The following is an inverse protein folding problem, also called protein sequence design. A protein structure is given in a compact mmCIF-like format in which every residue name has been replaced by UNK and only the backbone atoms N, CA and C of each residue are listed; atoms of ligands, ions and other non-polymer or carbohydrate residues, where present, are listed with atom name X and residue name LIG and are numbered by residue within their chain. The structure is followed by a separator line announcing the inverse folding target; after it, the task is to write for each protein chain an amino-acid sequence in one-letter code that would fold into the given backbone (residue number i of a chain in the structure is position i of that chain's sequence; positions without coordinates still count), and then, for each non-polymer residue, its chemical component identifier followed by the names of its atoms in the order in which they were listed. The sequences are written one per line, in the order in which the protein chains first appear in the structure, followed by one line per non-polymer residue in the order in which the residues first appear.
data_IF_304245588793
#
_entry.id   IF_304245588793
#
_cell.length_a   1.000
_cell.length_b   1.000
_cell.length_c   1.000
_cell.angle_alpha   90.00
_cell.angle_beta   90.00
_cell.angle_gamma   90.00
#
_symmetry.space_group_name_H-M   'P 1'
#
loop_
_entity.id
_entity.type
_entity.pdbx_description
1 polymer ?
#
# COMPACT_ATOMS: atom_id res chain seq x y z
N UNK A 1 -5.04 13.56 -39.87
CA UNK A 1 -5.67 13.13 -38.89
C UNK A 1 -5.45 11.62 -38.23
N UNK A 2 -4.42 11.43 -37.73
CA UNK A 2 -3.55 10.07 -36.84
C UNK A 2 -4.35 9.85 -35.84
N UNK A 3 -4.81 9.05 -36.67
CA UNK A 3 -6.43 7.97 -35.92
C UNK A 3 -5.18 7.36 -34.62
N UNK A 4 -5.31 7.54 -33.56
CA UNK A 4 -5.07 7.27 -32.63
C UNK A 4 -5.26 5.37 -32.24
N UNK A 5 -4.20 4.56 -32.23
CA UNK A 5 -4.62 2.88 -32.21
C UNK A 5 -5.48 2.71 -31.19
N UNK A 6 -6.56 2.56 -30.88
CA UNK A 6 -7.25 2.13 -30.09
C UNK A 6 -6.63 0.78 -29.22
N UNK A 7 -5.74 0.70 -28.69
CA UNK A 7 -4.98 -0.35 -28.03
C UNK A 7 -6.17 -1.49 -27.58
N UNK A 8 -6.46 -2.69 -27.94
CA UNK A 8 -7.56 -3.55 -26.80
C UNK A 8 -6.92 -3.55 -26.45
N UNK A 9 -7.64 -3.21 -25.24
CA UNK A 9 -7.42 -3.11 -23.42
C UNK A 9 -7.65 -4.79 -23.46
N UNK A 10 -7.07 -5.53 -23.59
CA UNK A 10 -7.41 -6.71 -23.13
C UNK A 10 -6.77 -7.36 -21.46
N UNK A 11 -5.32 -7.12 -22.02
CA UNK A 11 -4.39 -7.23 -20.81
C UNK A 11 -3.44 -6.56 -20.31
N UNK A 12 -4.46 -5.44 -19.70
CA UNK A 12 -3.64 -3.95 -19.21
C UNK A 12 -3.32 -4.82 -17.38
N UNK A 13 -1.57 -4.52 -17.20
CA UNK A 13 -1.16 -4.78 -15.88
C UNK A 13 -1.45 -3.56 -15.11
N UNK A 14 -1.85 -3.83 -13.86
CA UNK A 14 -2.18 -2.71 -13.25
C UNK A 14 -1.40 -2.61 -12.08
N UNK A 15 -0.78 -1.45 -11.48
CA UNK A 15 -0.28 -1.18 -10.38
C UNK A 15 -0.97 -0.57 -9.50
N UNK A 16 -1.24 -1.18 -8.57
CA UNK A 16 -2.42 -0.49 -7.27
C UNK A 16 -1.34 -0.03 -6.10
N UNK A 17 -1.22 1.06 -5.75
CA UNK A 17 -1.20 1.55 -4.05
C UNK A 17 -2.07 1.52 -3.25
N UNK A 18 -1.68 1.34 -2.48
CA UNK A 18 -2.77 1.27 -0.60
C UNK A 18 -2.00 2.29 0.35
N UNK A 19 -2.60 3.26 0.82
CA UNK A 19 -2.33 3.82 1.47
C UNK A 19 -2.91 3.28 3.14
N UNK A 20 -2.50 2.41 4.03
CA UNK A 20 -2.81 2.45 5.39
C UNK A 20 -3.42 3.14 6.06
N UNK A 21 -4.35 3.78 6.77
CA UNK A 21 -4.14 4.63 7.88
C UNK A 21 -3.82 3.48 9.14
N UNK A 22 -2.49 4.16 9.79
CA UNK A 22 -2.46 3.55 10.95
C UNK A 22 -2.60 3.98 12.24
N UNK A 23 -3.04 5.34 12.34
CA UNK A 23 -2.99 6.51 13.85
C UNK A 23 -3.81 6.18 14.23
N UNK A 24 -3.75 6.02 15.94
CA UNK A 24 -4.04 5.12 17.31
C UNK A 24 -5.40 6.21 17.64
N UNK A 25 -5.44 7.53 17.34
CA UNK A 25 -6.94 8.44 17.62
C UNK A 25 -7.85 7.79 17.31
N UNK A 26 -7.16 7.96 15.92
CA UNK A 26 -8.45 7.22 14.47
C UNK A 26 -9.45 5.96 15.32
N UNK A 27 -8.09 5.15 15.22
CA UNK A 27 -8.61 3.83 15.72
C UNK A 27 -9.25 3.50 16.91
N UNK A 28 -8.40 4.21 18.35
CA UNK A 28 -9.12 3.90 19.52
C UNK A 28 -10.69 4.62 19.39
N UNK A 29 -11.51 5.81 18.19
CA UNK A 29 -12.36 6.25 18.54
C UNK A 29 -13.38 5.09 18.16
N UNK A 30 -13.39 4.41 16.84
CA UNK A 30 -13.87 3.57 16.44
C UNK A 30 -13.85 2.05 17.00
N UNK A 31 -12.99 1.40 17.91
CA UNK A 31 -13.05 0.49 18.49
C UNK A 31 -14.23 -0.19 18.79
N UNK A 32 -15.15 0.31 19.25
CA UNK A 32 -16.50 -0.47 19.75
C UNK A 32 -17.20 -0.93 18.99
N UNK A 33 -17.29 0.03 17.18
CA UNK A 33 -18.28 -0.48 16.04
C UNK A 33 -17.15 -1.50 14.86
N UNK A 34 -15.83 -1.15 15.16
CA UNK A 34 -15.08 -1.47 14.06
C UNK A 34 -13.56 -1.68 14.79
N UNK A 35 -12.90 -3.08 14.59
CA UNK A 35 -11.51 -3.14 14.99
C UNK A 35 -10.50 -3.03 13.79
N UNK A 36 -9.38 -2.89 14.38
CA UNK A 36 -8.32 -2.71 13.08
C UNK A 36 -8.24 -4.26 12.57
N UNK A 37 -7.70 -5.33 12.77
CA UNK A 37 -7.69 -6.76 12.91
C UNK A 37 -8.76 -7.01 11.64
N UNK A 38 -10.04 -6.65 11.82
CA UNK A 38 -11.34 -6.76 10.93
C UNK A 38 -10.91 -6.29 9.70
N UNK A 39 -10.74 -4.53 9.35
CA UNK A 39 -10.42 -4.12 8.41
C UNK A 39 -9.38 -4.84 7.66
N UNK A 40 -7.88 -5.07 8.83
CA UNK A 40 -6.76 -5.69 7.94
C UNK A 40 -7.18 -6.87 6.88
N UNK A 41 -8.25 -7.91 8.16
CA UNK A 41 -8.36 -8.85 7.29
C UNK A 41 -9.16 -8.85 5.66
N UNK A 42 -10.22 -7.65 5.67
CA UNK A 42 -10.90 -6.62 4.46
C UNK A 42 -10.12 -6.64 3.72
N UNK A 43 -8.87 -6.03 3.87
CA UNK A 43 -7.71 -5.29 3.12
C UNK A 43 -6.71 -6.43 2.31
N UNK A 44 -7.15 -7.65 3.09
CA UNK A 44 -6.19 -8.62 2.92
C UNK A 44 -6.88 -9.39 1.70
N UNK A 45 -7.77 -9.79 1.77
CA UNK A 45 -8.72 -10.29 0.85
C UNK A 45 -9.29 -9.21 -0.55
N UNK A 46 -9.35 -7.74 -0.29
CA UNK A 46 -9.29 -7.19 -1.62
C UNK A 46 -8.00 -7.19 -1.84
N UNK A 47 -6.73 -7.38 -1.83
CA UNK A 47 -5.45 -7.45 -1.89
C UNK A 47 -5.40 -8.82 -2.96
N UNK A 48 -5.75 -9.76 -2.32
CA UNK A 48 -5.36 -11.08 -2.59
C UNK A 48 -5.95 -11.07 -4.04
N UNK A 49 -7.63 -10.84 -3.84
CA UNK A 49 -8.55 -10.59 -5.03
C UNK A 49 -7.63 -9.55 -6.41
N UNK A 50 -7.10 -8.76 -6.02
CA UNK A 50 -6.81 -8.11 -7.43
C UNK A 50 -5.40 -8.79 -7.71
N UNK A 51 -4.34 -9.24 -7.24
CA UNK A 51 -3.38 -10.41 -7.40
C UNK A 51 -3.88 -11.64 -8.19
N UNK A 52 -5.50 -12.28 -7.83
CA UNK A 52 -5.82 -13.21 -8.69
C UNK A 52 -6.57 -12.68 -9.64
N UNK A 53 -6.88 -11.28 -10.07
CA UNK A 53 -7.41 -11.50 -10.95
C UNK A 53 -6.13 -11.21 -12.38
N UNK A 54 -5.51 -10.91 -12.25
CA UNK A 54 -4.16 -10.91 -13.11
C UNK A 54 -2.99 -11.49 -12.23
N UNK A 55 -2.21 -12.21 -12.94
CA UNK A 55 -0.87 -12.84 -12.30
C UNK A 55 0.41 -11.36 -12.20
N UNK A 56 0.46 -10.59 -13.19
CA UNK A 56 1.11 -9.38 -13.57
C UNK A 56 0.45 -8.16 -12.57
N UNK A 57 0.12 -8.12 -11.99
CA UNK A 57 -0.66 -6.92 -11.16
C UNK A 57 0.19 -6.58 -9.92
N UNK A 58 0.40 -5.41 -9.95
CA UNK A 58 1.57 -5.19 -8.94
C UNK A 58 0.46 -4.15 -7.40
N UNK A 59 0.87 -4.96 -6.51
CA UNK A 59 0.31 -4.07 -5.41
C UNK A 59 1.80 -4.08 -4.30
N UNK A 60 1.07 -2.30 -3.49
CA UNK A 60 2.30 -1.85 -3.03
C UNK A 60 1.27 -1.60 -1.65
N UNK A 61 1.87 -1.35 -0.87
CA UNK A 61 1.25 -0.67 0.33
C UNK A 61 1.92 -0.25 1.16
N UNK A 62 1.91 1.06 1.63
CA UNK A 62 2.39 2.30 1.97
C UNK A 62 1.27 2.39 3.59
N UNK A 63 1.99 2.13 4.93
CA UNK A 63 1.84 2.63 6.35
C UNK A 63 1.82 4.16 5.93
N UNK A 64 0.37 4.86 6.93
CA UNK A 64 0.50 6.40 6.94
C UNK A 64 0.19 6.31 8.64
N UNK A 65 1.07 6.07 9.12
CA UNK A 65 1.20 6.37 10.75
C UNK A 65 1.53 8.48 11.41
N UNK A 66 0.89 8.72 11.98
CA UNK A 66 0.80 9.64 13.31
C UNK A 66 2.41 10.30 12.86
N UNK A 67 3.51 9.89 13.12
CA UNK A 67 4.82 10.35 12.99
C UNK A 67 5.68 10.12 12.08
N UNK A 68 5.07 9.09 11.18
CA UNK A 68 5.98 8.38 10.11
C UNK A 68 5.03 7.55 9.01
N UNK A 69 5.72 7.61 7.72
CA UNK A 69 5.18 6.79 6.77
C UNK A 69 5.65 5.55 5.99
N UNK A 70 5.74 4.61 5.95
CA UNK A 70 7.08 3.64 5.61
C UNK A 70 6.23 2.68 4.50
N UNK A 71 7.39 2.01 3.81
CA UNK A 71 6.74 0.66 2.88
C UNK A 71 6.73 -0.15 3.42
N UNK A 72 5.43 -1.15 3.81
CA UNK A 72 5.20 -1.77 4.44
C UNK A 72 5.08 -3.15 3.33
N UNK A 73 4.85 -2.87 2.44
CA UNK A 73 4.76 -4.31 1.39
C UNK A 73 4.73 -3.82 -0.45
N UNK A 74 5.35 -4.74 -1.18
CA UNK A 74 5.53 -5.03 -2.63
C UNK A 74 5.62 -5.94 -2.92
N UNK A 75 4.44 -6.32 -3.52
CA UNK A 75 4.29 -7.60 -4.46
C UNK A 75 5.20 -7.98 -5.64
N UNK A 76 6.00 -7.62 -5.94
CA UNK A 76 7.31 -7.84 -6.98
C UNK A 76 8.40 -7.98 -5.91
N UNK A 77 8.47 -8.12 -4.86
CA UNK A 77 9.51 -8.30 -3.78
C UNK A 77 9.30 -9.40 -3.39
N UNK A 78 8.03 -9.95 -3.18
CA UNK A 78 7.56 -10.71 -1.65
C UNK A 78 7.35 -12.14 -2.33
N UNK A 79 7.54 -13.41 -2.09
CA UNK A 79 7.58 -14.48 -2.46
C UNK A 79 5.99 -14.92 -2.52
N UNK A 80 5.31 -15.70 -3.29
CA UNK A 80 3.92 -15.95 -3.38
C UNK A 80 3.54 -16.63 -2.19
N UNK A 81 4.13 -16.87 -1.10
CA UNK A 81 3.45 -18.38 -0.24
C UNK A 81 2.84 -17.51 1.23
N UNK A 82 4.27 -16.32 1.32
CA UNK A 82 4.08 -15.60 2.36
C UNK A 82 3.64 -14.02 2.46
N UNK A 83 2.62 -13.40 1.51
CA UNK A 83 2.33 -12.36 1.34
C UNK A 83 1.96 -11.61 2.84
N UNK A 84 0.72 -12.05 3.32
CA UNK A 84 -0.43 -11.94 4.04
C UNK A 84 0.84 -11.61 5.65
N UNK A 85 1.95 -12.59 5.86
CA UNK A 85 2.20 -12.73 6.99
C UNK A 85 3.60 -11.67 6.74
N UNK A 86 4.18 -11.56 5.81
CA UNK A 86 5.09 -10.71 5.87
C UNK A 86 4.27 -9.40 5.98
N UNK A 87 3.34 -8.90 5.36
CA UNK A 87 2.45 -7.57 5.25
C UNK A 87 2.28 -7.34 6.56
N UNK A 88 1.38 -8.22 7.65
CA UNK A 88 1.03 -8.14 8.76
C UNK A 88 1.56 -8.05 9.73
N UNK A 89 3.32 -8.67 9.58
CA UNK A 89 4.50 -8.48 10.43
C UNK A 89 5.04 -7.13 10.39
N UNK A 90 5.06 -6.46 9.46
CA UNK A 90 6.16 -5.27 8.57
C UNK A 90 5.04 -4.29 9.72
N UNK A 91 3.50 -4.42 9.01
CA UNK A 91 2.34 -3.57 9.99
C UNK A 91 2.67 -2.90 11.39
N UNK A 92 2.98 -4.51 12.44
CA UNK A 92 2.60 -4.34 12.91
C UNK A 92 4.71 -3.84 14.33
N UNK A 93 5.34 -4.32 13.43
CA UNK A 93 6.39 -3.66 13.34
C UNK A 93 6.74 -2.23 13.09
N UNK A 94 5.95 -1.80 12.34
CA UNK A 94 5.56 -0.63 11.71
C UNK A 94 4.76 0.70 13.26
N UNK A 95 3.49 0.09 13.36
CA UNK A 95 2.79 0.20 14.17
C UNK A 95 3.52 0.63 15.19
N UNK A 96 4.07 -0.35 16.21
CA UNK A 96 5.22 0.03 17.56
C UNK A 96 6.28 1.06 17.37
N UNK A 97 6.98 1.10 16.39
CA UNK A 97 7.82 2.23 15.82
C UNK A 97 6.93 3.72 16.22
N UNK A 98 6.10 3.37 15.42
CA UNK A 98 5.34 4.70 15.75
C UNK A 98 4.45 5.28 17.23
N UNK A 99 4.59 4.67 17.11
CA UNK A 99 3.93 4.75 18.81
C UNK A 99 5.15 4.83 19.95
N UNK A 100 6.26 4.68 19.88
CA UNK A 100 7.41 4.56 20.50
C UNK A 100 8.00 5.87 20.02
N UNK A 101 7.80 6.29 18.59
CA UNK A 101 8.29 7.76 18.28
C UNK A 101 7.35 8.73 18.55
N UNK A 102 6.05 8.47 19.16
CA UNK A 102 5.02 9.26 20.01
C UNK A 102 5.09 10.00 21.20
N UNK A 103 5.41 8.93 22.03
CA UNK A 103 6.19 8.71 23.20
C UNK A 103 7.59 9.90 23.68
N UNK A 104 8.54 9.86 22.46
CA UNK A 104 9.38 10.49 22.65
C UNK A 104 8.82 12.11 22.31
N UNK A 105 8.66 12.17 21.34
CA UNK A 105 8.00 13.51 20.47
C UNK A 105 6.63 14.18 21.41
N UNK A 106 6.77 14.67 22.59
CA UNK A 106 5.21 15.71 23.16
C UNK A 106 4.93 16.54 22.27
N UNK A 107 4.87 16.35 21.62
CA UNK A 107 4.15 17.65 20.37
C UNK A 107 2.74 17.37 20.42
N UNK A 108 2.36 18.38 20.94
CA UNK A 108 0.78 18.74 20.72
C UNK A 108 0.36 19.14 19.33
N UNK A 109 0.17 18.17 18.49
CA UNK A 109 -0.25 18.41 17.63
C UNK A 109 -1.73 17.54 17.20
N UNK A 110 -2.59 18.32 16.54
CA UNK A 110 -3.28 17.78 15.76
C UNK A 110 -3.37 16.62 15.13
N UNK A 111 -4.25 15.65 15.69
CA UNK A 111 -4.02 13.88 15.75
C UNK A 111 -4.09 13.15 14.36
N UNK A 112 -3.74 14.19 12.95
CA UNK A 112 -3.60 13.49 11.94
C UNK A 112 -3.14 12.90 11.62
N UNK A 113 -3.38 12.24 10.66
CA UNK A 113 -1.98 11.00 10.21
C UNK A 113 -1.34 12.16 9.14
N UNK A 114 0.37 11.21 8.39
CA UNK A 114 0.92 12.06 7.74
C UNK A 114 0.75 11.84 6.19
N UNK A 115 -0.73 11.67 5.39
CA UNK A 115 -1.27 11.96 4.54
C UNK A 115 -0.47 12.42 3.21
N UNK A 116 -0.30 13.51 3.33
CA UNK A 116 1.34 14.35 2.33
C UNK A 116 1.94 13.07 2.25
N UNK A 117 2.77 12.86 2.97
CA UNK A 117 4.18 12.12 2.99
C UNK A 117 3.84 10.79 2.32
N UNK A 118 2.63 10.32 2.35
CA UNK A 118 2.40 8.67 2.37
C UNK A 118 2.28 9.18 0.46
N UNK A 119 1.41 9.61 0.13
CA UNK A 119 1.05 10.28 -0.85
C UNK A 119 1.89 11.00 -1.77
N UNK A 120 3.00 11.47 -1.38
CA UNK A 120 4.38 11.69 -1.99
C UNK A 120 5.21 10.76 -1.93
N UNK A 121 5.26 9.55 -1.01
CA UNK A 121 5.82 8.48 -1.38
C UNK A 121 4.85 7.67 -2.44
N UNK A 122 3.74 7.43 -2.45
CA UNK A 122 3.22 6.87 -3.69
C UNK A 122 3.34 7.02 -5.11
N UNK A 123 3.45 8.61 -5.20
CA UNK A 123 3.55 8.62 -6.97
C UNK A 123 4.99 9.10 -7.07
N UNK A 124 5.88 9.19 -6.10
CA UNK A 124 7.22 8.95 -6.44
C UNK A 124 7.11 7.80 -6.65
N UNK A 125 6.68 6.90 -5.89
CA UNK A 125 7.12 5.42 -6.83
C UNK A 125 6.60 4.70 -7.71
N UNK A 126 4.85 5.70 -8.08
CA UNK A 126 4.61 4.81 -9.62
C UNK A 126 5.41 5.80 -10.80
N UNK A 127 5.60 6.74 -10.44
CA UNK A 127 7.12 7.58 -11.44
C UNK A 127 8.21 6.78 -11.69
N UNK A 128 8.29 6.52 -10.51
CA UNK A 128 9.41 5.37 -10.69
C UNK A 128 9.18 4.50 -11.72
N UNK A 129 8.18 3.83 -11.41
CA UNK A 129 7.65 2.60 -12.13
C UNK A 129 7.50 2.81 -13.63
N UNK A 130 7.08 3.86 -13.85
CA UNK A 130 6.71 4.28 -15.30
C UNK A 130 7.51 4.21 -15.54
N UNK A 131 9.22 5.18 -15.50
CA UNK A 131 10.43 5.13 -16.11
C UNK A 131 11.22 4.05 -15.98
N UNK A 132 11.23 2.87 -15.38
CA UNK A 132 11.45 1.92 -15.50
C UNK A 132 11.20 1.07 -16.55
N UNK A 133 10.28 0.87 -17.52
CA UNK A 133 9.62 0.52 -18.52
C UNK A 133 8.50 -0.06 -18.66
N UNK A 134 8.12 -1.41 -19.68
CA UNK A 134 6.44 -1.91 -19.82
C UNK A 134 7.09 -2.85 -18.68
N UNK A 135 5.55 -3.07 -17.57
CA UNK A 135 5.06 -4.41 -17.03
C UNK A 135 5.04 -5.74 -17.54
N UNK A 136 5.13 -5.14 -19.05
CA UNK A 136 4.66 -6.48 -20.03
C UNK A 136 5.37 -6.97 -19.90
N UNK A 137 5.83 -8.59 -20.34
CA UNK A 137 6.26 -9.40 -20.92
C UNK A 137 6.61 -9.00 -21.99
N UNK A 138 7.82 -9.00 -22.68
CA UNK A 138 7.87 -9.37 -24.27
C UNK A 138 7.50 -10.11 -24.87
N UNK A 139 6.91 -10.55 -26.09
CA UNK A 139 6.04 -11.68 -26.47
C UNK A 139 7.29 -12.84 -26.79
N UNK A 140 7.39 -13.35 -26.26
CA UNK A 140 8.35 -14.91 -26.65
C UNK A 140 8.73 -14.63 -28.12
N UNK A 141 9.95 -14.46 -29.02
CA UNK A 141 9.78 -14.57 -30.05
C UNK A 141 10.06 -16.14 -30.68
#
# INVERSE_FOLDING_TARGET
MTTVPSKLYADDVSLLMVLIDTNPFFWSTVKNTFTFSNFLSHVLSFLNSILLLNQLNQVVVIATGYNSCDYIYDSSLAAPNQRAESLLGKLEEFVTRDEELTQQNSVEGVGSSLLSGSLSMALCYIQKVFRSGPLHPQPRA
#
